data_IF_886052214234
#
_entry.id   IF_886052214234
#
_cell.length_a   1.000
_cell.length_b   1.000
_cell.length_c   1.000
_cell.angle_alpha   90.00
_cell.angle_beta   90.00
_cell.angle_gamma   90.00
#
_symmetry.space_group_name_H-M   'P 1'
#
loop_
_entity.id
_entity.type
_entity.pdbx_description
1 polymer ?
#
# COMPACT_ATOMS: atom_id res chain seq x y z
N UNK A 1 -0.13 -10.39 -2.72
CA UNK A 1 -0.02 -9.75 -3.86
C UNK A 1 0.07 -8.25 -2.92
N UNK A 2 -0.60 -7.89 -2.06
CA UNK A 2 -0.69 -6.71 -1.71
C UNK A 2 0.61 -5.48 -1.17
N UNK A 3 1.72 -6.26 -1.25
CA UNK A 3 2.94 -5.81 -0.86
C UNK A 3 3.51 -5.27 0.67
N UNK A 4 2.54 -5.40 1.48
CA UNK A 4 3.02 -5.47 2.92
C UNK A 4 3.90 -6.27 3.38
N UNK A 5 4.04 -7.44 2.81
CA UNK A 5 4.80 -8.63 3.66
C UNK A 5 5.90 -8.99 2.73
N UNK A 6 7.22 -9.18 2.64
CA UNK A 6 8.42 -9.03 2.42
C UNK A 6 8.15 -10.65 1.49
N UNK A 7 8.08 -11.80 2.77
CA UNK A 7 7.98 -13.25 2.98
C UNK A 7 6.76 -13.87 3.44
N UNK A 8 6.18 -14.84 3.06
CA UNK A 8 4.72 -15.32 3.81
C UNK A 8 5.77 -17.06 3.82
N UNK A 9 5.95 -16.69 5.03
CA UNK A 9 6.20 -18.05 6.19
C UNK A 9 5.53 -18.99 7.15
N UNK A 10 4.93 -20.23 6.81
CA UNK A 10 3.68 -20.76 7.67
C UNK A 10 4.74 -20.74 9.17
N UNK A 11 3.69 -20.02 10.07
CA UNK A 11 3.96 -20.40 11.47
C UNK A 11 4.83 -21.52 12.21
N UNK A 12 4.43 -22.67 11.71
CA UNK A 12 5.04 -24.12 11.92
C UNK A 12 6.72 -24.09 12.30
N UNK A 13 7.11 -22.78 10.96
CA UNK A 13 8.64 -23.20 10.48
C UNK A 13 9.19 -22.06 11.26
N UNK A 14 8.18 -20.94 11.42
CA UNK A 14 9.17 -19.68 12.40
C UNK A 14 10.00 -20.57 13.93
N UNK A 15 9.82 -20.79 14.01
CA UNK A 15 11.21 -21.67 15.41
C UNK A 15 12.61 -21.95 14.56
N UNK A 16 12.41 -22.66 13.53
CA UNK A 16 13.28 -23.06 12.75
C UNK A 16 14.12 -21.70 11.99
N UNK A 17 13.50 -21.25 11.58
CA UNK A 17 13.96 -20.01 11.01
C UNK A 17 14.48 -18.79 11.94
N UNK A 18 13.97 -19.06 13.58
CA UNK A 18 14.73 -18.07 14.14
C UNK A 18 16.24 -18.76 14.34
N UNK A 19 16.29 -20.55 14.25
CA UNK A 19 17.66 -20.81 14.89
C UNK A 19 17.98 -19.96 13.43
N UNK A 20 17.91 -20.48 12.62
CA UNK A 20 18.38 -20.39 11.20
C UNK A 20 19.16 -18.96 11.27
N UNK A 21 18.51 -18.01 11.59
CA UNK A 21 18.85 -16.62 11.62
C UNK A 21 19.75 -16.51 12.61
N UNK A 22 20.12 -17.01 13.84
CA UNK A 22 20.73 -16.99 14.72
C UNK A 22 22.29 -17.58 14.43
N UNK A 23 22.45 -18.24 13.60
CA UNK A 23 23.69 -18.87 13.32
C UNK A 23 24.39 -18.27 12.29
N UNK A 24 23.71 -16.72 11.21
CA UNK A 24 24.09 -16.63 10.29
C UNK A 24 25.36 -15.46 10.68
N UNK A 25 26.88 -15.14 11.14
CA UNK A 25 27.69 -14.23 11.50
C UNK A 25 27.85 -13.03 10.68
N UNK A 26 26.95 -13.04 9.77
CA UNK A 26 27.20 -11.72 8.66
C UNK A 26 25.75 -10.76 8.87
N UNK A 27 26.14 -9.84 8.39
CA UNK A 27 24.91 -8.59 7.98
C UNK A 27 24.25 -8.53 6.91
N UNK A 28 24.98 -9.23 5.69
CA UNK A 28 24.76 -9.12 4.64
C UNK A 28 23.23 -9.32 4.33
N UNK A 29 22.28 -8.44 3.70
CA UNK A 29 21.09 -8.56 3.70
C UNK A 29 20.43 -9.97 2.17
N UNK A 30 21.98 -9.73 1.07
CA UNK A 30 21.52 -10.85 0.35
C UNK A 30 21.22 -12.18 0.89
N UNK A 31 22.59 -12.81 2.42
CA UNK A 31 22.39 -13.67 2.79
C UNK A 31 21.15 -14.05 3.75
N UNK A 32 21.07 -13.27 4.53
CA UNK A 32 19.55 -12.85 5.05
C UNK A 32 18.54 -13.30 4.79
N UNK A 33 17.90 -12.71 3.03
CA UNK A 33 16.99 -12.92 2.40
C UNK A 33 16.97 -14.76 1.84
N UNK A 34 18.30 -14.89 1.64
CA UNK A 34 17.98 -16.74 1.01
C UNK A 34 18.02 -17.45 2.28
N UNK A 35 18.60 -16.89 3.48
CA UNK A 35 18.29 -17.94 4.50
C UNK A 35 16.30 -17.95 4.89
N UNK A 36 15.76 -16.76 4.67
CA UNK A 36 14.40 -16.84 4.92
C UNK A 36 13.67 -17.67 3.85
N UNK A 37 14.36 -17.14 2.66
CA UNK A 37 13.21 -18.00 1.36
C UNK A 37 13.69 -19.73 1.84
N UNK A 38 14.44 -20.41 2.28
CA UNK A 38 14.70 -21.76 2.76
C UNK A 38 13.05 -21.91 3.29
N UNK A 39 13.03 -20.79 4.06
CA UNK A 39 11.68 -21.47 4.94
C UNK A 39 9.97 -21.35 4.72
N UNK A 40 10.00 -20.52 2.79
CA UNK A 40 8.85 -20.22 2.56
C UNK A 40 8.28 -21.26 2.01
N UNK A 41 7.05 -21.38 2.31
CA UNK A 41 5.99 -21.76 1.54
C UNK A 41 5.15 -21.69 0.53
N UNK A 42 4.70 -22.01 -0.61
CA UNK A 42 3.78 -21.65 -1.44
C UNK A 42 2.21 -21.43 -0.57
N UNK A 43 1.82 -20.36 -0.90
CA UNK A 43 0.25 -19.86 0.01
C UNK A 43 -0.72 -21.14 -0.48
N UNK A 44 -2.09 -21.73 -0.41
CA UNK A 44 -2.47 -22.63 -0.54
C UNK A 44 -3.21 -22.31 -1.70
N UNK A 45 -3.39 -23.52 -2.85
CA UNK A 45 -3.82 -23.15 -4.24
C UNK A 45 -5.25 -22.77 -4.64
N UNK A 46 -5.83 -22.95 -3.65
CA UNK A 46 -7.38 -22.06 -3.23
C UNK A 46 -7.51 -20.95 -2.85
N UNK A 47 -6.54 -20.31 -2.33
CA UNK A 47 -5.83 -18.50 -2.13
C UNK A 47 -6.04 -17.60 -3.53
N UNK A 48 -7.30 -17.22 -3.95
CA UNK A 48 -7.16 -15.99 -4.27
C UNK A 48 -7.19 -14.75 -4.02
N UNK A 49 -6.34 -13.48 -4.10
CA UNK A 49 -6.06 -12.70 -3.74
C UNK A 49 -7.50 -11.86 -4.03
N UNK A 50 -8.22 -11.30 -2.78
CA UNK A 50 -9.21 -10.64 -2.73
C UNK A 50 -9.36 -8.84 -3.31
N UNK A 51 -7.73 -8.41 -3.31
CA UNK A 51 -8.37 -7.25 -4.25
C UNK A 51 -7.43 -7.00 -5.47
N UNK A 52 -7.76 -8.42 -5.88
CA UNK A 52 -6.56 -8.34 -7.64
C UNK A 52 -7.97 -7.89 -8.28
N UNK A 53 -7.47 -8.09 -10.08
CA UNK A 53 -8.53 -8.00 -10.83
C UNK A 53 -9.19 -7.10 -11.12
N UNK A 54 -10.90 -7.11 -11.43
CA UNK A 54 -11.72 -6.43 -11.18
C UNK A 54 -11.95 -5.27 -10.12
N UNK A 55 -12.17 -6.05 -8.61
CA UNK A 55 -11.84 -5.04 -7.20
C UNK A 55 -10.73 -4.11 -7.12
N UNK A 56 -9.44 -4.63 -7.80
CA UNK A 56 -7.91 -3.51 -7.75
C UNK A 56 -8.11 -2.52 -9.15
N UNK A 57 -9.14 -2.85 -9.90
CA UNK A 57 -9.24 -1.46 -10.99
C UNK A 57 -10.24 -0.90 -10.83
N UNK A 58 -11.39 -0.93 -9.64
CA UNK A 58 -12.54 -0.34 -8.81
C UNK A 58 -11.78 0.48 -7.85
N UNK A 59 -10.92 -0.05 -7.54
CA UNK A 59 -10.09 0.60 -6.43
C UNK A 59 -8.80 1.58 -6.88
N UNK A 60 -8.41 1.06 -8.27
CA UNK A 60 -7.15 2.09 -8.57
C UNK A 60 -8.56 3.43 -8.84
N UNK A 61 -9.71 3.47 -10.07
CA UNK A 61 -11.05 4.52 -10.25
C UNK A 61 -11.41 5.13 -9.27
N UNK A 62 -11.58 4.53 -8.13
CA UNK A 62 -12.95 5.24 -7.20
C UNK A 62 -11.73 5.90 -6.35
N UNK A 63 -10.12 5.23 -5.83
CA UNK A 63 -9.80 6.65 -4.56
C UNK A 63 -8.79 7.18 -5.10
N UNK A 64 -8.61 7.46 -6.59
CA UNK A 64 -7.57 8.27 -7.44
C UNK A 64 -8.69 10.23 -7.19
N UNK A 65 -9.42 10.36 -6.59
CA UNK A 65 -9.80 11.69 -6.11
C UNK A 65 -8.94 12.54 -4.70
N UNK A 66 -9.27 13.41 -5.33
CA UNK A 66 -8.44 14.25 -4.15
C UNK A 66 -9.42 14.60 -3.04
N UNK A 67 -10.87 14.24 -2.98
CA UNK A 67 -11.60 14.79 -1.78
C UNK A 67 -11.99 13.29 -1.48
N UNK A 68 -12.83 12.80 -0.24
CA UNK A 68 -13.56 11.84 -0.11
C UNK A 68 -14.59 11.76 -0.29
N UNK A 69 -15.66 13.09 -0.70
CA UNK A 69 -16.67 13.05 -1.42
C UNK A 69 -16.42 12.72 -2.94
N UNK A 70 -15.65 12.98 -3.28
CA UNK A 70 -15.23 12.31 -5.39
C UNK A 70 -15.20 11.34 -4.68
N UNK A 71 -14.52 10.45 -4.23
CA UNK A 71 -14.32 8.84 -3.59
C UNK A 71 -15.58 8.27 -3.27
N UNK A 72 -16.23 8.83 -2.60
CA UNK A 72 -17.63 8.07 -2.33
C UNK A 72 -18.54 8.59 -3.68
N UNK A 73 -18.66 9.44 -4.62
CA UNK A 73 -19.15 9.79 -5.64
C UNK A 73 -18.97 8.32 -6.53
N UNK A 74 -17.47 8.32 -6.87
CA UNK A 74 -17.08 7.20 -7.65
C UNK A 74 -17.34 5.83 -7.30
N UNK A 75 -17.25 5.70 -6.15
CA UNK A 75 -17.94 4.31 -5.20
C UNK A 75 -19.16 4.45 -5.91
N UNK A 76 -19.55 5.27 -5.39
CA UNK A 76 -21.21 5.36 -6.00
C UNK A 76 -21.86 4.80 -7.68
N UNK A 77 -20.86 5.56 -8.26
CA UNK A 77 -20.63 5.30 -9.81
C UNK A 77 -20.32 3.77 -10.33
N UNK A 78 -19.94 3.29 -9.39
CA UNK A 78 -19.13 1.89 -8.97
C UNK A 78 -20.13 0.52 -9.68
N UNK A 79 -21.32 0.78 -8.49
CA UNK A 79 -22.41 0.22 -8.08
C UNK A 79 -22.26 -1.16 -8.18
N UNK A 80 -21.00 -1.89 -7.15
CA UNK A 80 -21.20 -3.13 -6.91
C UNK A 80 -20.71 -3.57 -5.63
N UNK A 81 -21.24 -4.61 -5.52
CA UNK A 81 -21.19 -5.19 -3.43
C UNK A 81 -20.20 -4.78 -2.92
N UNK A 82 -19.02 -4.62 -3.83
CA UNK A 82 -17.85 -4.27 -3.38
C UNK A 82 -17.85 -2.69 -2.78
N UNK A 83 -18.68 -2.51 -3.91
CA UNK A 83 -18.21 -0.61 -3.80
C UNK A 83 -19.25 -0.07 -2.64
N UNK A 84 -20.78 -0.77 -2.32
CA UNK A 84 -21.66 -0.52 -1.36
C UNK A 84 -20.93 -0.74 -0.30
N UNK A 85 -20.57 -2.14 -0.07
CA UNK A 85 -20.03 -2.64 1.30
C UNK A 85 -18.87 -1.40 1.50
N UNK A 86 -18.02 -0.82 0.84
CA UNK A 86 -16.68 0.29 1.27
C UNK A 86 -17.22 1.47 1.40
N UNK A 87 -18.28 1.77 1.25
CA UNK A 87 -19.21 3.08 1.25
C UNK A 87 -19.57 2.93 2.50
N UNK A 88 -20.40 1.71 2.88
CA UNK A 88 -21.10 1.36 4.78
C UNK A 88 -20.08 1.62 5.53
N UNK A 89 -18.72 1.11 4.95
CA UNK A 89 -17.84 0.82 5.94
C UNK A 89 -17.27 2.98 6.25
N UNK A 90 -17.11 3.47 4.87
CA UNK A 90 -16.60 4.73 5.53
C UNK A 90 -16.97 5.39 5.67
N UNK A 91 -18.76 5.65 5.51
CA UNK A 91 -19.59 6.24 6.21
C UNK A 91 -19.52 6.14 7.83
N UNK A 92 -19.07 4.92 8.46
CA UNK A 92 -19.25 4.82 9.49
C UNK A 92 -17.90 5.73 10.74
N UNK A 93 -17.13 6.00 9.93
CA UNK A 93 -15.80 6.30 10.66
C UNK A 93 -15.82 8.27 10.89
N UNK A 94 -14.78 8.50 11.89
CA UNK A 94 -15.47 9.76 11.93
C UNK A 94 -14.80 10.75 10.61
N UNK A 95 -15.52 11.70 10.25
CA UNK A 95 -15.66 12.69 8.95
C UNK A 95 -14.37 13.33 8.77
N UNK A 96 -13.71 13.74 10.00
CA UNK A 96 -12.35 14.35 10.12
C UNK A 96 -11.21 13.84 9.78
N UNK A 97 -11.46 12.51 10.52
CA UNK A 97 -10.38 11.63 9.77
C UNK A 97 -9.95 10.54 9.02
N UNK A 98 -11.25 10.82 8.45
CA UNK A 98 -10.97 10.65 6.71
C UNK A 98 -10.38 11.60 5.88
N UNK A 99 -10.66 12.63 6.18
CA UNK A 99 -10.45 13.91 5.05
C UNK A 99 -8.89 14.34 5.90
N UNK A 100 -8.19 14.22 6.79
CA UNK A 100 -7.25 14.42 7.48
C UNK A 100 -6.25 13.21 7.01
N UNK A 101 -6.88 12.23 6.83
CA UNK A 101 -6.14 10.97 6.00
C UNK A 101 -5.84 11.26 4.95
N UNK A 102 -6.83 11.34 4.03
CA UNK A 102 -6.56 11.49 2.77
C UNK A 102 -5.67 12.55 2.46
N UNK A 103 -5.55 13.69 2.97
CA UNK A 103 -4.81 15.01 2.79
C UNK A 103 -3.22 14.36 3.17
N UNK A 104 -3.14 13.94 4.14
CA UNK A 104 -1.96 13.03 4.97
C UNK A 104 -0.98 12.35 3.92
N UNK A 105 -1.89 11.14 3.50
CA UNK A 105 -1.48 10.41 2.41
C UNK A 105 -0.70 10.71 1.03
N UNK A 106 -1.36 11.60 0.80
CA UNK A 106 -1.18 12.81 -0.38
C UNK A 106 -0.09 13.47 -0.46
N UNK A 107 -0.11 14.04 0.81
CA UNK A 107 1.32 14.73 0.88
C UNK A 107 2.70 14.20 1.37
N UNK A 108 2.34 13.10 2.17
CA UNK A 108 3.55 12.25 2.29
C UNK A 108 3.77 11.21 0.70
N UNK A 109 3.45 11.29 -0.16
CA UNK A 109 3.51 10.77 -1.27
C UNK A 109 5.45 11.42 -1.78
N UNK A 110 5.13 12.76 -1.42
CA UNK A 110 6.57 14.03 -2.14
C UNK A 110 7.26 13.49 -0.91
N UNK A 111 7.26 12.93 0.40
CA UNK A 111 7.92 13.35 1.44
C UNK A 111 8.91 12.28 1.77
N UNK A 112 10.48 12.34 2.24
CA UNK A 112 11.14 11.62 2.67
C UNK A 112 10.46 11.08 4.07
N UNK A 113 10.96 10.03 4.63
CA UNK A 113 10.80 9.03 6.09
C UNK A 113 11.10 9.92 7.28
N UNK A 114 11.64 10.45 7.00
CA UNK A 114 11.96 11.49 8.46
C UNK A 114 10.84 12.59 8.19
N UNK A 115 10.54 13.37 7.45
CA UNK A 115 9.32 14.28 7.34
C UNK A 115 7.83 13.52 7.50
N UNK A 116 7.62 12.75 6.90
CA UNK A 116 6.84 11.86 7.05
C UNK A 116 6.20 11.58 8.55
N UNK A 117 7.23 11.40 9.58
CA UNK A 117 7.45 11.20 11.45
C UNK A 117 6.76 12.53 11.65
N UNK A 118 7.24 13.63 10.99
CA UNK A 118 7.38 14.52 11.69
C UNK A 118 5.97 15.40 11.23
N UNK A 119 5.26 15.10 10.04
CA UNK A 119 4.29 15.57 9.77
C UNK A 119 3.17 14.66 10.94
N UNK A 120 3.26 13.54 10.90
CA UNK A 120 2.51 12.62 11.86
C UNK A 120 2.79 12.44 13.60
N UNK A 121 3.63 13.23 14.09
CA UNK A 121 3.59 13.75 15.31
C UNK A 121 2.99 15.02 15.42
N UNK A 122 2.73 15.84 14.55
CA UNK A 122 1.87 17.09 14.35
C UNK A 122 0.73 16.58 14.34
N UNK A 123 0.07 15.80 13.53
CA UNK A 123 -1.14 15.30 13.76
C UNK A 123 -1.36 14.87 14.57
N UNK A 124 -0.74 13.88 15.48
CA UNK A 124 -1.09 13.04 16.40
C UNK A 124 -1.32 14.13 17.99
N UNK A 125 -0.22 15.54 17.56
CA UNK A 125 -1.02 15.95 18.72
C UNK A 125 -2.10 17.08 18.83
N UNK A 126 -2.53 17.22 17.25
CA UNK A 126 -3.23 17.91 17.09
C UNK A 126 -4.82 17.37 16.98
N UNK A 127 -4.44 15.89 16.81
CA UNK A 127 -6.27 14.71 17.03
C UNK A 127 -6.58 14.97 18.62
N UNK A 128 -5.49 15.33 19.40
CA UNK A 128 -5.41 15.09 21.30
C UNK A 128 -5.45 16.64 21.35
N UNK A 129 -6.04 17.36 20.68
CA UNK A 129 -6.49 18.53 21.09
C UNK A 129 -8.17 18.85 20.70
N UNK A 130 -8.46 17.73 20.40
CA UNK A 130 -9.60 17.41 19.19
C UNK A 130 -10.86 16.65 20.00
N UNK A 131 -12.16 16.33 20.38
CA UNK A 131 -12.90 15.51 20.91
C UNK A 131 -13.24 14.27 19.99
N UNK A 132 -13.17 13.94 18.80
CA UNK A 132 -13.37 13.20 18.13
C UNK A 132 -12.51 11.49 18.27
N UNK A 133 -11.19 11.80 18.55
CA UNK A 133 -10.21 10.63 19.06
C UNK A 133 -10.38 10.13 20.30
N UNK A 134 -10.54 11.10 21.42
CA UNK A 134 -10.98 10.75 22.52
C UNK A 134 -12.82 9.63 22.78
N UNK A 135 -13.59 10.38 21.77
CA UNK A 135 -14.69 9.98 21.57
C UNK A 135 -14.60 8.62 20.94
N UNK A 136 -13.96 8.53 19.81
CA UNK A 136 -14.09 6.67 19.21
C UNK A 136 -13.57 6.15 20.54
N UNK A 137 -12.10 6.50 20.93
CA UNK A 137 -11.54 5.42 21.93
C UNK A 137 -12.50 4.97 22.99
N UNK A 138 -13.08 5.53 23.79
CA UNK A 138 -13.83 5.57 24.77
C UNK A 138 -15.33 4.41 24.31
N UNK A 139 -16.07 4.91 23.28
CA UNK A 139 -17.44 4.29 22.50
C UNK A 139 -16.32 2.74 22.29
N UNK A 140 -15.32 2.68 21.71
CA UNK A 140 -14.83 1.31 21.06
C UNK A 140 -14.07 0.32 21.73
N UNK A 141 -13.28 0.82 22.22
CA UNK A 141 -12.13 0.68 23.76
C UNK A 141 -13.47 0.64 25.35
N UNK A 142 -13.65 1.14 25.71
CA UNK A 142 -14.18 1.33 27.26
C UNK A 142 -15.37 0.93 26.80
N UNK A 143 -16.33 1.65 26.29
CA UNK A 143 -18.04 1.10 26.25
C UNK A 143 -18.07 0.34 25.27
N UNK A 144 -17.11 -0.54 24.77
CA UNK A 144 -17.16 -1.63 23.83
C UNK A 144 -18.17 -1.61 22.80
N UNK A 145 -19.19 -0.57 22.30
CA UNK A 145 -19.97 -0.51 21.73
C UNK A 145 -19.41 -1.05 19.77
N UNK A 146 -20.67 -1.44 18.98
CA UNK A 146 -19.81 -1.92 17.86
C UNK A 146 -20.39 -1.19 16.90
N UNK A 147 -21.64 -0.12 17.27
CA UNK A 147 -21.65 0.95 16.08
C UNK A 147 -20.87 2.39 16.22
N UNK A 148 -21.19 3.13 15.52
CA UNK A 148 -20.48 4.38 14.79
C UNK A 148 -20.66 5.09 16.26
N UNK A 149 -19.85 5.92 16.89
CA UNK A 149 -20.12 6.81 17.71
C UNK A 149 -20.60 8.06 17.48
N UNK A 150 -21.08 9.10 17.95
CA UNK A 150 -21.49 10.38 17.33
C UNK A 150 -20.13 11.11 17.29
N UNK A 151 -19.61 11.26 15.97
CA UNK A 151 -18.88 11.89 15.58
C UNK A 151 -19.16 13.74 15.44
N UNK A 152 -18.22 14.37 15.58
CA UNK A 152 -18.56 15.83 15.75
C UNK A 152 -17.27 16.48 14.95
N UNK A 153 -17.30 16.71 13.67
CA UNK A 153 -18.66 17.03 13.05
C UNK A 153 -19.29 15.18 12.99
N UNK A 154 -20.28 15.11 12.47
CA UNK A 154 -21.31 14.61 11.97
C UNK A 154 -21.49 13.91 10.58
N UNK A 155 -21.03 14.54 9.76
CA UNK A 155 -20.87 14.80 8.24
C UNK A 155 -19.56 15.42 7.79
N UNK A 156 -19.50 14.72 6.64
CA UNK A 156 -17.79 15.20 5.74
C UNK A 156 -17.96 16.94 5.40
N UNK A 157 -19.40 17.38 4.93
CA UNK A 157 -19.75 18.76 4.60
C UNK A 157 -19.49 19.69 5.65
N UNK A 158 -19.57 19.52 7.20
CA UNK A 158 -19.71 19.77 8.13
C UNK A 158 -18.55 19.71 8.79
N UNK A 159 -16.90 19.40 7.92
CA UNK A 159 -15.76 19.32 8.47
C UNK A 159 -15.47 20.29 8.14
N UNK A 160 -14.75 21.64 9.41
CA UNK A 160 -14.42 22.65 8.99
C UNK A 160 -12.73 22.01 8.00
N UNK A 161 -11.61 23.65 8.45
CA UNK A 161 -10.71 23.58 7.75
C UNK A 161 -9.91 22.85 8.80
N UNK A 162 -8.88 22.23 7.52
CA UNK A 162 -8.24 20.77 7.82
C UNK A 162 -6.98 21.46 7.95
N UNK A 163 -6.60 22.74 8.12
CA UNK A 163 -5.22 23.77 7.90
C UNK A 163 -4.87 22.95 9.61
N UNK A 164 -5.80 23.48 10.42
CA UNK A 164 -5.74 23.10 12.13
C UNK A 164 -4.49 21.95 12.13
N UNK A 165 -5.16 20.97 11.56
CA UNK A 165 -4.58 19.88 12.06
C UNK A 165 -3.08 19.89 11.24
N UNK A 166 -2.69 20.04 10.09
CA UNK A 166 -1.10 20.11 9.62
C UNK A 166 -0.31 21.86 9.56
N UNK A 167 -1.13 22.37 11.19
CA UNK A 167 -0.16 23.83 11.24
C UNK A 167 0.68 23.28 13.02
N UNK A 168 1.95 23.58 12.60
CA UNK A 168 2.85 22.74 13.85
C UNK A 168 3.05 24.00 14.83
N UNK A 169 2.02 25.33 14.85
CA UNK A 169 1.98 25.79 15.99
C UNK A 169 1.47 25.33 17.00
N UNK A 170 1.91 25.79 18.28
CA UNK A 170 1.96 24.94 19.55
C UNK A 170 1.60 23.58 19.89
N UNK A 171 2.34 22.68 18.87
CA UNK A 171 3.34 21.39 18.89
C UNK A 171 4.57 21.33 19.56
N UNK A 172 4.82 20.21 20.16
CA UNK A 172 6.62 20.01 20.18
C UNK A 172 6.65 19.28 18.95
N UNK A 173 8.25 20.04 18.69
CA UNK A 173 9.23 18.95 17.55
C UNK A 173 9.56 17.86 17.90
N UNK A 174 9.39 16.90 17.13
CA UNK A 174 9.83 15.69 16.53
C UNK A 174 11.26 15.87 16.64
N UNK A 175 12.43 15.71 17.78
CA UNK A 175 13.37 14.88 17.87
C UNK A 175 13.92 13.30 17.42
N UNK A 176 14.63 13.39 16.42
CA UNK A 176 14.86 11.90 16.12
C UNK A 176 16.13 10.83 16.56
N UNK A 177 16.23 10.09 16.44
CA UNK A 177 17.24 9.19 17.16
C UNK A 177 18.82 9.70 16.25
N UNK A 178 18.17 9.21 15.08
CA UNK A 178 19.54 9.89 13.81
C UNK A 178 18.49 10.65 12.81
N UNK A 179 19.91 11.20 11.91
CA UNK A 179 19.06 11.64 10.27
C UNK A 179 19.15 10.73 9.64
N UNK A 180 19.30 9.41 9.48
CA UNK A 180 19.11 8.67 8.42
C UNK A 180 17.63 8.60 7.25
N UNK A 181 17.61 9.31 6.26
CA UNK A 181 16.30 9.03 5.47
C UNK A 181 16.35 8.83 4.23
N UNK A 182 15.35 8.52 3.52
CA UNK A 182 15.03 8.49 2.41
C UNK A 182 13.99 8.22 1.79
N UNK A 183 13.79 8.51 0.43
CA UNK A 183 12.52 8.97 -0.64
C UNK A 183 11.88 7.56 -1.09
N UNK A 184 12.68 6.51 -0.79
CA UNK A 184 12.33 5.46 -1.30
C UNK A 184 13.21 4.22 -0.56
N UNK A 185 11.74 2.99 -0.17
CA UNK A 185 12.74 1.96 0.29
C UNK A 185 14.00 1.67 -0.08
N UNK A 186 15.03 1.38 0.71
CA UNK A 186 16.50 0.94 -0.04
C UNK A 186 16.56 -0.48 0.05
N UNK A 187 15.34 -1.24 0.27
CA UNK A 187 15.68 -2.77 0.05
C UNK A 187 14.31 -3.10 -0.32
N UNK A 188 13.69 -2.62 -0.63
CA UNK A 188 12.11 -2.90 -1.41
C UNK A 188 12.27 -4.32 -2.17
N UNK A 189 13.51 -4.28 -3.36
CA UNK A 189 14.03 -5.64 -4.12
C UNK A 189 13.76 -6.86 -3.00
N UNK A 190 13.79 -6.88 -2.21
CA UNK A 190 13.35 -8.27 -1.55
C UNK A 190 12.20 -8.23 -1.31
N UNK A 191 10.85 -7.22 -1.97
CA UNK A 191 9.79 -7.91 -2.06
C UNK A 191 9.14 -8.26 -3.44
N UNK A 192 7.97 -8.74 -3.33
CA UNK A 192 7.26 -8.64 -4.87
C UNK A 192 7.65 -7.48 -5.18
N UNK A 193 7.50 -7.52 -6.92
CA UNK A 193 7.77 -6.03 -7.76
C UNK A 193 6.49 -5.58 -7.23
N UNK A 194 6.60 -4.29 -7.27
CA UNK A 194 5.35 -2.98 -7.75
C UNK A 194 5.44 -3.19 -8.98
N UNK A 195 3.84 -2.14 -9.09
CA UNK A 195 3.52 -2.16 -10.25
C UNK A 195 4.44 -1.04 -11.21
N UNK A 196 4.96 -0.08 -10.72
CA UNK A 196 5.72 1.02 -11.50
C UNK A 196 7.40 0.11 -11.91
N UNK A 197 7.68 -1.07 -10.87
CA UNK A 197 8.84 -1.14 -11.78
C UNK A 197 8.43 -2.46 -12.68
N UNK A 198 7.14 -3.06 -12.68
CA UNK A 198 6.52 -3.66 -13.78
C UNK A 198 6.40 -2.69 -15.63
N UNK A 199 6.06 -1.35 -14.69
CA UNK A 199 5.36 -0.48 -15.58
C UNK A 199 6.75 0.10 -16.40
N UNK A 200 8.04 0.36 -15.58
CA UNK A 200 9.19 0.82 -16.40
C UNK A 200 9.95 0.07 -17.17
N UNK A 201 9.91 -1.55 -16.77
CA UNK A 201 10.24 -2.91 -17.71
C UNK A 201 9.30 -3.18 -18.58
N UNK A 202 8.33 -3.15 -18.80
CA UNK A 202 7.33 -2.92 -20.14
C UNK A 202 7.47 -1.98 -20.82
N UNK A 203 7.76 -0.53 -20.82
CA UNK A 203 7.66 0.90 -21.39
C UNK A 203 9.60 0.88 -22.00
N UNK A 204 10.30 -0.04 -21.20
CA UNK A 204 11.67 0.15 -21.81
C UNK A 204 12.37 1.16 -20.69
N UNK A 205 11.96 1.77 -20.21
CA UNK A 205 12.77 2.46 -18.57
C UNK A 205 13.36 2.53 -18.25
N UNK A 206 14.00 0.72 -17.90
CA UNK A 206 14.93 0.35 -17.36
C UNK A 206 16.30 0.22 -18.61
N UNK A 207 17.49 0.70 -17.54
CA UNK A 207 18.70 0.39 -18.32
C UNK A 207 18.76 -1.44 -18.96
N UNK A 208 18.44 -2.02 -18.21
CA UNK A 208 18.71 -3.46 -18.52
C UNK A 208 17.29 -4.50 -19.66
N UNK A 209 16.18 -3.74 -19.57
CA UNK A 209 15.46 -3.93 -20.01
C UNK A 209 15.57 -4.10 -21.76
N UNK A 210 16.11 -4.45 -22.47
CA UNK A 210 16.24 -4.50 -23.91
C UNK A 210 15.44 -3.94 -24.64
N UNK A 211 15.04 -4.73 -25.59
CA UNK A 211 14.46 -3.84 -26.64
C UNK A 211 12.57 -3.64 -26.62
N UNK A 212 12.50 -2.58 -26.97
CA UNK A 212 10.71 -2.65 -26.87
C UNK A 212 9.87 -3.50 -28.06
N UNK A 213 8.77 -4.01 -27.65
CA UNK A 213 7.96 -5.16 -27.55
C UNK A 213 8.61 -6.60 -26.80
N UNK A 214 8.30 -6.66 -25.89
CA UNK A 214 8.59 -8.04 -24.67
C UNK A 214 6.92 -8.36 -24.84
N UNK A 215 7.23 -9.76 -25.12
CA UNK A 215 5.78 -10.56 -24.62
C UNK A 215 5.69 -10.48 -22.83
N UNK A 216 4.57 -11.22 -22.82
CA UNK A 216 4.34 -11.63 -20.88
C UNK A 216 5.34 -12.72 -20.24
N UNK A 217 5.30 -13.05 -21.08
CA UNK A 217 6.43 -14.27 -20.47
C UNK A 217 7.75 -13.62 -20.32
N UNK A 218 8.48 -12.90 -21.29
CA UNK A 218 9.56 -12.27 -21.18
C UNK A 218 9.59 -11.19 -20.04
N UNK A 219 8.74 -10.61 -19.53
CA UNK A 219 8.71 -9.51 -18.69
C UNK A 219 8.74 -10.60 -17.17
N UNK A 220 7.79 -11.39 -17.27
CA UNK A 220 8.11 -12.76 -16.05
C UNK A 220 8.81 -13.47 -15.63
N UNK A 221 9.91 -13.62 -16.73
CA UNK A 221 11.09 -14.26 -17.01
C UNK A 221 12.03 -13.49 -15.91
N UNK A 222 12.28 -12.40 -16.68
CA UNK A 222 12.96 -11.10 -16.53
C UNK A 222 12.92 -10.80 -14.59
N UNK A 223 11.70 -10.49 -13.90
CA UNK A 223 11.44 -10.44 -12.80
C UNK A 223 11.72 -11.79 -12.21
N UNK A 224 11.54 -13.19 -12.36
CA UNK A 224 11.87 -14.22 -11.47
C UNK A 224 13.32 -14.59 -11.68
N UNK A 225 14.25 -13.71 -12.66
CA UNK A 225 15.62 -13.93 -12.95
C UNK A 225 16.26 -12.80 -11.83
N UNK A 226 15.57 -11.86 -11.69
CA UNK A 226 16.01 -10.51 -10.88
C UNK A 226 15.23 -10.55 -9.45
N UNK A 227 14.22 -11.53 -8.82
CA UNK A 227 13.72 -11.69 -7.36
C UNK A 227 14.65 -13.31 -7.43
N UNK A 228 15.54 -14.00 -8.13
CA UNK A 228 15.98 -15.19 -7.66
C UNK A 228 15.14 -16.16 -7.32
N UNK A 229 13.95 -16.50 -8.64
CA UNK A 229 12.96 -17.24 -8.81
C UNK A 229 11.89 -17.36 -7.22
N UNK A 230 12.00 -16.16 -6.74
CA UNK A 230 10.99 -15.65 -5.40
C UNK A 230 10.02 -16.31 -5.28
N UNK A 231 8.86 -16.78 -4.48
CA UNK A 231 7.53 -17.62 -4.23
C UNK A 231 6.36 -16.48 -5.07
N UNK A 232 5.36 -16.53 -5.66
CA UNK A 232 4.12 -15.54 -5.89
C UNK A 232 4.95 -14.13 -6.72
N UNK A 233 6.02 -13.94 -7.42
CA UNK A 233 6.73 -13.18 -8.27
C UNK A 233 5.77 -13.58 -9.69
N UNK A 234 5.90 -14.82 -10.14
CA UNK A 234 4.84 -14.88 -11.47
C UNK A 234 3.28 -14.86 -11.37
N UNK A 235 3.30 -14.73 -10.24
CA UNK A 235 1.61 -14.61 -10.08
C UNK A 235 1.14 -13.04 -9.75
N UNK A 236 2.31 -12.28 -9.15
CA UNK A 236 2.24 -11.31 -9.13
C UNK A 236 2.23 -10.17 -10.26
N UNK A 237 3.47 -10.35 -11.24
CA UNK A 237 3.36 -9.85 -12.60
C UNK A 237 2.65 -10.29 -13.50
N UNK A 238 1.72 -11.87 -13.32
CA UNK A 238 1.22 -11.87 -14.69
C UNK A 238 -0.49 -10.87 -14.26
N UNK A 239 -0.71 -10.90 -13.08
CA UNK A 239 -2.15 -9.90 -12.40
C UNK A 239 -2.11 -8.60 -12.99
N UNK A 240 -0.67 -8.03 -13.00
CA UNK A 240 -0.57 -6.95 -12.91
C UNK A 240 -0.36 -6.08 -14.53
N UNK A 241 0.47 -7.40 -15.68
CA UNK A 241 -0.19 -7.24 -16.85
C UNK A 241 -1.30 -7.62 -17.36
N UNK A 242 -2.18 -8.32 -16.92
CA UNK A 242 -3.21 -8.80 -17.57
C UNK A 242 -4.14 -7.63 -16.47
N UNK A 243 -3.75 -6.77 -15.93
CA UNK A 243 -4.78 -5.33 -15.61
C UNK A 243 -4.40 -4.30 -16.28
N UNK A 244 -3.02 -4.02 -16.82
CA UNK A 244 -2.57 -2.83 -17.14
C UNK A 244 -1.72 -2.97 -18.77
N UNK A 245 -1.76 -3.60 -19.49
CA UNK A 245 -1.20 -3.95 -20.65
C UNK A 245 -2.51 -4.33 -21.63
N UNK A 246 -2.25 -3.63 -22.98
CA UNK A 246 -2.66 -4.15 -24.40
C UNK A 246 -1.45 -4.87 -24.80
N UNK A 247 -2.24 -5.58 -25.99
CA UNK A 247 -1.70 -6.10 -26.93
C UNK A 247 -1.32 -5.11 -27.95
N UNK A 248 -0.47 -4.96 -28.52
CA UNK A 248 0.18 -3.71 -29.62
C UNK A 248 0.04 -4.22 -31.18
N UNK A 249 -0.51 -3.93 -31.72
CA UNK A 249 -0.42 -4.47 -33.68
C UNK A 249 -0.53 -5.99 -33.92
N UNK A 250 -1.55 -6.79 -33.20
CA UNK A 250 -0.92 -8.15 -33.40
C UNK A 250 -0.13 -8.93 -33.63
N UNK A 251 0.58 -8.71 -32.73
CA UNK A 251 1.98 -9.58 -32.54
C UNK A 251 2.26 -9.02 -31.01
N UNK A 252 3.05 -10.05 -30.08
CA UNK A 252 3.16 -10.13 -28.78
C UNK A 252 3.80 -9.16 -28.16
N UNK A 253 3.83 -7.83 -28.69
CA UNK A 253 4.23 -6.65 -27.78
C UNK A 253 3.40 -6.10 -26.98
N UNK A 254 3.78 -5.74 -26.08
CA UNK A 254 2.43 -4.91 -24.45
C UNK A 254 2.83 -3.33 -24.56
N UNK A 255 1.71 -2.82 -24.72
CA UNK A 255 1.76 -1.49 -24.46
C UNK A 255 0.82 -1.22 -22.87
N UNK A 256 1.80 -0.41 -22.15
CA UNK A 256 1.19 0.14 -21.07
C UNK A 256 -0.42 0.93 -21.07
N UNK A 257 -1.42 0.80 -20.52
CA UNK A 257 -2.42 1.48 -20.11
C UNK A 257 -2.46 2.42 -19.26
N UNK A 258 -2.41 3.89 -19.33
CA UNK A 258 -2.40 4.67 -18.57
C UNK A 258 -4.05 5.00 -18.19
N UNK A 259 -3.76 5.10 -16.53
CA UNK A 259 -4.93 5.05 -15.68
C UNK A 259 -5.13 6.55 -16.17
N UNK A 260 -6.67 6.28 -17.07
CA UNK A 260 -7.61 7.15 -17.11
C UNK A 260 -8.13 7.97 -15.34
#
# INVERSE_FOLDING_TARGET
LSGIATHYVPSQRLPLLENRLSEIECDEHEVINAAIEEFVAECNRDYSYALGGNVRKSIDRCFKGDSVEDILKALEQENSDWSRATINTILQMSPTSLKVTLKGLRKGKNMVITDCFKMEYVLAQKFLEKSDFARGVKHFLFDKQKTPPKWDPPSLEKVSDLRFYFNPSGTQELELLNIRSFENYPFSRFSLPSEEEIRRVVTGEMPDSGSMNRSKEDVVDFFLKDRKFKIGVRKKVLEVLNRKTILLGGQEGLGWVKDE
#
